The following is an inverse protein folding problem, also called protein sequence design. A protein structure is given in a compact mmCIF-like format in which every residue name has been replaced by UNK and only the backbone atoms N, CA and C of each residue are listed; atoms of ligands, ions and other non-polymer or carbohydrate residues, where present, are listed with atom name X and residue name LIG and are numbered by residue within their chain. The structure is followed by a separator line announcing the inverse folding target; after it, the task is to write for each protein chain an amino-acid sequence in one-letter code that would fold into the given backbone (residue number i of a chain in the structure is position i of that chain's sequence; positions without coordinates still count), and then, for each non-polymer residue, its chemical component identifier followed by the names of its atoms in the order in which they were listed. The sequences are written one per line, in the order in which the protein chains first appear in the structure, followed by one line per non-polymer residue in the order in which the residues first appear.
data_IF_613258786931
#
_entry.id   IF_613258786931
#
_cell.length_a   1.000
_cell.length_b   1.000
_cell.length_c   1.000
_cell.angle_alpha   90.00
_cell.angle_beta   90.00
_cell.angle_gamma   90.00
#
_symmetry.space_group_name_H-M   'P 1'
#
loop_
_entity.id
_entity.type
_entity.pdbx_description
1 polymer ?
#
# COMPACT_ATOMS: atom_id res chain seq x y z
N UNK A 1 -42.94 76.65 11.61
CA UNK A 1 -42.01 76.23 12.94
C UNK A 1 -41.81 74.64 13.52
N UNK A 2 -40.33 74.36 13.29
CA UNK A 2 -39.66 73.09 13.51
C UNK A 2 -39.96 71.80 12.60
N UNK A 3 -38.99 71.51 12.27
CA UNK A 3 -38.60 70.03 12.04
C UNK A 3 -38.46 69.22 13.26
N UNK A 4 -37.90 68.04 13.10
CA UNK A 4 -37.16 66.89 12.04
C UNK A 4 -37.57 65.50 12.05
N UNK A 5 -36.75 65.30 10.75
CA UNK A 5 -36.74 63.71 10.74
C UNK A 5 -36.50 62.83 11.76
N UNK A 6 -37.09 61.50 11.16
CA UNK A 6 -36.02 60.35 11.81
C UNK A 6 -36.07 59.65 10.98
N UNK A 7 -35.07 58.72 9.84
CA UNK A 7 -35.25 57.74 9.07
C UNK A 7 -35.34 56.62 10.12
N UNK A 8 -36.15 55.32 10.06
CA UNK A 8 -36.21 53.88 10.79
C UNK A 8 -36.32 52.88 9.27
N UNK A 9 -34.55 52.77 9.00
CA UNK A 9 -34.59 51.29 8.39
C UNK A 9 -35.36 49.68 8.88
N UNK A 10 -36.20 49.75 8.96
CA UNK A 10 -36.54 48.45 9.48
C UNK A 10 -35.71 47.67 8.84
N UNK A 11 -34.65 46.72 8.94
CA UNK A 11 -33.87 45.49 8.93
C UNK A 11 -34.87 43.85 9.03
N UNK A 12 -34.80 43.23 8.21
CA UNK A 12 -35.70 41.52 9.02
C UNK A 12 -34.86 40.88 9.91
N UNK A 13 -35.22 40.38 11.06
CA UNK A 13 -34.27 39.95 12.41
C UNK A 13 -33.75 38.74 11.75
N UNK A 14 -32.47 38.58 11.60
CA UNK A 14 -32.42 37.34 11.97
C UNK A 14 -32.48 36.66 12.88
N UNK A 15 -33.43 35.17 12.85
CA UNK A 15 -33.79 34.30 13.98
C UNK A 15 -32.29 32.94 13.63
N UNK A 16 -31.78 33.01 14.07
CA UNK A 16 -30.39 31.76 15.10
C UNK A 16 -31.04 30.61 14.57
N UNK A 17 -29.58 30.34 13.89
CA UNK A 17 -29.24 29.11 13.88
C UNK A 17 -28.78 28.01 15.32
N UNK A 18 -29.41 27.28 15.76
CA UNK A 18 -28.92 26.77 16.81
C UNK A 18 -27.52 25.60 16.54
N UNK A 19 -26.89 26.47 17.03
CA UNK A 19 -25.45 25.25 16.49
C UNK A 19 -25.76 23.97 17.73
N UNK A 20 -25.69 23.02 17.66
CA UNK A 20 -25.61 22.28 18.15
C UNK A 20 -24.55 22.00 18.85
N UNK A 21 -24.13 21.68 20.73
CA UNK A 21 -23.18 21.63 21.09
C UNK A 21 -21.78 20.68 21.11
N UNK A 22 -21.33 21.02 20.42
CA UNK A 22 -19.67 20.15 20.85
C UNK A 22 -20.19 18.93 20.24
N UNK A 23 -19.70 18.21 19.33
CA UNK A 23 -19.07 17.19 18.99
C UNK A 23 -17.09 17.32 19.53
N UNK A 24 -17.02 17.33 20.34
CA UNK A 24 -15.63 17.45 21.33
C UNK A 24 -14.76 16.47 20.09
N UNK A 25 -13.50 17.57 19.24
CA UNK A 25 -12.85 16.84 19.05
C UNK A 25 -11.77 15.88 19.83
N UNK A 26 -12.80 14.51 19.50
CA UNK A 26 -11.71 13.45 20.41
C UNK A 26 -10.01 13.99 20.63
N UNK A 27 -9.66 14.68 21.72
CA UNK A 27 -8.44 15.07 22.18
C UNK A 27 -7.54 14.03 22.24
N UNK A 28 -7.85 12.91 22.36
CA UNK A 28 -7.12 11.48 22.04
C UNK A 28 -6.58 10.73 20.88
N UNK A 29 -7.67 11.01 19.80
CA UNK A 29 -7.63 10.56 18.71
C UNK A 29 -6.90 11.67 18.10
N UNK A 30 -6.66 13.14 18.20
CA UNK A 30 -6.28 14.29 17.79
C UNK A 30 -4.52 14.48 18.18
N UNK A 31 -4.09 13.78 19.35
CA UNK A 31 -3.09 14.22 20.12
C UNK A 31 -2.17 12.41 19.91
N UNK A 32 -3.25 11.52 19.66
CA UNK A 32 -2.12 10.32 18.92
C UNK A 32 -2.00 10.09 17.34
N UNK A 33 -3.13 11.26 16.87
CA UNK A 33 -2.67 11.14 15.34
C UNK A 33 -1.13 12.03 14.93
N UNK A 34 -1.04 13.06 16.29
CA UNK A 34 -0.35 14.19 16.29
C UNK A 34 0.89 13.82 16.90
N UNK A 35 1.04 12.49 17.82
CA UNK A 35 1.97 11.69 18.21
C UNK A 35 2.89 10.87 17.09
N UNK A 36 2.22 10.40 16.31
CA UNK A 36 2.40 9.13 15.14
C UNK A 36 2.89 9.95 14.13
N UNK A 37 2.23 11.44 13.65
CA UNK A 37 2.71 12.31 12.69
C UNK A 37 3.96 12.90 12.77
N UNK A 38 4.32 13.29 14.50
CA UNK A 38 5.48 13.48 15.33
C UNK A 38 6.75 12.78 15.27
N UNK A 39 6.52 11.27 15.86
CA UNK A 39 7.30 10.58 15.99
C UNK A 39 7.85 9.74 14.89
N UNK A 40 6.75 9.41 13.57
CA UNK A 40 6.79 7.82 12.88
C UNK A 40 7.00 8.24 11.33
N UNK A 41 7.19 9.56 11.05
CA UNK A 41 7.65 9.89 9.37
C UNK A 41 9.06 10.16 8.97
N UNK A 42 9.50 10.83 9.97
CA UNK A 42 11.12 11.23 9.55
C UNK A 42 12.02 10.54 10.18
N UNK A 43 11.90 10.05 11.58
CA UNK A 43 12.84 9.46 12.25
C UNK A 43 13.04 7.85 11.79
N UNK A 44 11.84 7.29 11.24
CA UNK A 44 11.92 6.28 10.82
C UNK A 44 12.33 6.04 9.56
N UNK A 45 11.91 6.47 8.47
CA UNK A 45 11.90 6.61 6.76
C UNK A 45 14.30 7.26 7.09
N UNK A 46 13.97 7.73 8.21
CA UNK A 46 16.07 8.27 7.97
C UNK A 46 16.36 6.28 8.44
N UNK A 47 15.96 5.80 9.40
CA UNK A 47 16.77 4.81 10.31
C UNK A 47 16.23 3.66 9.23
N UNK A 48 15.47 3.59 8.20
CA UNK A 48 14.95 2.54 7.45
C UNK A 48 16.41 3.04 6.21
N UNK A 49 16.25 3.79 5.62
CA UNK A 49 17.12 4.20 4.86
C UNK A 49 18.87 4.07 5.27
N UNK A 50 19.46 4.69 5.86
CA UNK A 50 20.19 4.12 7.09
C UNK A 50 20.60 2.65 6.80
N UNK A 51 20.03 2.08 7.62
CA UNK A 51 19.91 0.61 7.60
C UNK A 51 20.24 -0.21 5.98
N UNK A 52 19.62 0.23 4.77
CA UNK A 52 19.32 -0.08 3.71
C UNK A 52 20.61 -0.27 2.82
N UNK A 53 21.35 1.48 3.02
CA UNK A 53 22.82 1.57 2.56
C UNK A 53 23.17 0.98 3.57
N UNK A 54 23.43 0.65 4.76
CA UNK A 54 24.66 -0.21 5.80
C UNK A 54 24.45 -1.67 5.20
N UNK A 55 23.35 -2.16 4.45
CA UNK A 55 23.01 -3.30 4.27
C UNK A 55 23.82 -3.87 3.13
N UNK A 56 23.72 -2.72 2.17
CA UNK A 56 24.18 -2.65 0.79
C UNK A 56 25.78 -2.28 1.01
N UNK A 57 26.37 -1.73 1.55
CA UNK A 57 27.66 -1.64 1.96
C UNK A 57 28.30 -3.38 2.63
N UNK A 58 27.74 -3.62 3.55
CA UNK A 58 27.79 -5.19 4.01
C UNK A 58 27.87 -6.44 2.78
N UNK A 59 26.92 -6.12 1.93
CA UNK A 59 26.96 -7.00 1.12
C UNK A 59 27.96 -7.01 -0.18
N UNK A 60 28.92 -6.02 -0.39
CA UNK A 60 29.52 -5.23 -1.45
C UNK A 60 30.94 -5.28 -0.65
N UNK A 61 31.07 -5.34 0.86
CA UNK A 61 31.90 -6.13 1.58
C UNK A 61 32.30 -7.59 1.79
N UNK A 62 31.47 -8.30 1.98
CA UNK A 62 31.53 -9.33 1.76
C UNK A 62 31.92 -9.96 0.60
N UNK A 63 31.20 -9.00 -0.71
CA UNK A 63 31.91 -9.67 -2.23
C UNK A 63 32.98 -9.51 -2.43
N UNK A 64 33.55 -8.28 -1.96
CA UNK A 64 34.97 -8.15 -2.07
C UNK A 64 36.09 -9.13 -1.49
N UNK A 65 35.78 -9.43 0.14
CA UNK A 65 36.12 -9.98 0.93
C UNK A 65 36.57 -11.86 0.08
N UNK A 66 35.26 -12.48 -0.94
CA UNK A 66 35.15 -13.88 -0.92
C UNK A 66 36.06 -13.23 -2.75
N UNK A 67 36.55 -12.38 -3.24
CA UNK A 67 37.01 -12.18 -4.26
C UNK A 67 38.54 -12.24 -3.80
N UNK A 68 38.76 -11.54 -3.03
CA UNK A 68 40.38 -11.57 -1.90
C UNK A 68 40.71 -12.77 -2.16
N UNK A 69 39.78 -13.56 -1.11
CA UNK A 69 40.16 -14.73 -0.78
C UNK A 69 40.53 -15.61 -1.57
N UNK A 70 39.88 -15.58 -2.86
CA UNK A 70 39.88 -16.30 -4.39
C UNK A 70 40.68 -15.74 -5.25
N UNK A 71 41.78 -14.57 -5.17
CA UNK A 71 42.21 -14.19 -5.71
C UNK A 71 43.55 -14.88 -6.59
N UNK A 72 43.81 -15.92 -5.96
CA UNK A 72 44.85 -16.83 -6.32
C UNK A 72 44.28 -17.93 -7.58
N UNK A 73 43.51 -18.47 -7.23
CA UNK A 73 42.72 -19.72 -7.82
C UNK A 73 42.70 -19.22 -8.95
N UNK A 74 43.57 -20.06 -9.94
CA UNK A 74 43.48 -20.06 -11.45
C UNK A 74 42.40 -20.72 -12.22
N UNK A 75 41.31 -20.87 -11.78
CA UNK A 75 39.99 -20.85 -12.06
C UNK A 75 39.55 -19.43 -12.79
N UNK A 76 39.36 -19.07 -13.74
CA UNK A 76 38.55 -18.33 -13.97
C UNK A 76 36.78 -18.57 -14.15
N UNK A 77 36.70 -18.69 -13.31
CA UNK A 77 35.17 -19.39 -13.04
C UNK A 77 34.53 -17.87 -13.04
N UNK A 78 32.75 -18.99 -13.72
CA UNK A 78 31.56 -17.56 -14.09
C UNK A 78 31.43 -16.80 -13.24
N UNK A 79 31.63 -17.74 -11.87
CA UNK A 79 31.46 -16.90 -10.74
C UNK A 79 32.21 -15.99 -10.25
N UNK A 80 33.22 -15.60 -10.51
CA UNK A 80 34.11 -14.51 -10.32
C UNK A 80 33.96 -13.53 -11.10
N UNK A 81 33.16 -13.65 -12.25
CA UNK A 81 32.60 -12.58 -12.99
C UNK A 81 31.41 -12.13 -12.52
N UNK A 82 30.81 -12.84 -12.30
CA UNK A 82 29.13 -12.68 -11.35
C UNK A 82 29.27 -12.03 -10.19
N UNK A 83 30.32 -12.42 -9.33
CA UNK A 83 30.61 -11.50 -8.27
C UNK A 83 30.74 -9.98 -7.89
N UNK A 84 31.60 -10.03 -9.11
CA UNK A 84 32.27 -8.71 -9.99
C UNK A 84 31.40 -7.80 -10.48
N UNK A 85 30.35 -8.21 -11.24
CA UNK A 85 29.19 -7.55 -11.97
C UNK A 85 27.90 -7.40 -10.93
N UNK A 86 27.76 -8.19 -9.74
CA UNK A 86 26.91 -7.72 -9.28
C UNK A 86 27.25 -7.26 -8.24
N UNK A 87 28.75 -6.37 -7.77
CA UNK A 87 29.31 -5.91 -6.76
C UNK A 87 28.94 -4.25 -7.15
N UNK A 88 29.50 -4.17 -8.77
CA UNK A 88 29.55 -3.22 -9.35
C UNK A 88 28.21 -2.48 -9.73
N UNK A 89 27.03 -3.25 -10.01
CA UNK A 89 25.81 -3.02 -10.22
C UNK A 89 25.19 -2.44 -8.60
N UNK A 90 25.25 -3.24 -7.76
CA UNK A 90 24.78 -3.25 -6.11
C UNK A 90 25.43 -1.48 -5.25
N UNK A 91 26.62 -1.33 -5.88
CA UNK A 91 27.16 0.00 -5.76
C UNK A 91 26.64 1.14 -6.45
N UNK A 92 26.28 0.95 -8.20
CA UNK A 92 25.74 1.79 -8.64
C UNK A 92 24.46 2.16 -8.22
N UNK A 93 23.58 1.02 -7.67
CA UNK A 93 22.38 0.99 -6.94
C UNK A 93 22.68 1.89 -5.74
N UNK A 94 23.60 1.60 -4.96
CA UNK A 94 23.77 2.32 -3.66
C UNK A 94 23.94 4.01 -3.74
N UNK A 95 25.32 4.25 -4.47
CA UNK A 95 25.67 5.82 -5.35
C UNK A 95 24.22 6.31 -5.54
N UNK A 96 23.81 6.02 -6.67
CA UNK A 96 22.24 6.38 -6.87
C UNK A 96 21.16 7.05 -5.93
N UNK A 97 21.00 5.54 -4.85
CA UNK A 97 20.43 5.98 -3.25
C UNK A 97 20.99 7.27 -2.44
N UNK A 98 22.18 7.25 -2.67
CA UNK A 98 23.01 7.84 -1.89
C UNK A 98 23.06 9.18 -2.27
N UNK A 99 22.86 9.01 -3.81
CA UNK A 99 23.36 11.06 -4.21
C UNK A 99 21.53 11.89 -4.28
N UNK A 100 20.49 10.91 -4.55
CA UNK A 100 18.74 11.25 -4.30
C UNK A 100 18.63 11.60 -3.24
N UNK A 101 19.15 10.92 -1.56
CA UNK A 101 18.87 10.69 -0.77
C UNK A 101 19.61 11.74 0.23
N UNK A 102 20.87 12.70 -0.54
CA UNK A 102 21.47 13.30 0.42
C UNK A 102 21.41 14.30 1.18
N UNK A 103 20.32 15.03 0.64
CA UNK A 103 19.89 16.10 1.29
C UNK A 103 18.62 15.71 2.75
N UNK A 104 18.25 14.68 2.18
CA UNK A 104 17.37 13.97 3.82
C UNK A 104 18.03 12.89 4.54
N UNK A 105 19.24 12.42 4.22
CA UNK A 105 20.07 12.07 4.89
C UNK A 105 21.38 12.64 5.93
N UNK A 106 21.38 13.85 5.25
CA UNK A 106 22.61 14.77 5.90
C UNK A 106 21.99 16.00 6.48
N UNK A 107 20.52 16.70 5.79
CA UNK A 107 20.54 18.06 6.44
C UNK A 107 18.82 18.10 7.04
N UNK A 108 18.33 17.46 6.76
CA UNK A 108 16.77 17.38 7.77
C UNK A 108 15.84 18.25 6.63
N UNK A 109 16.02 18.57 5.68
CA UNK A 109 15.38 19.07 4.88
C UNK A 109 14.03 18.05 4.42
N UNK A 110 12.57 18.38 4.75
CA UNK A 110 11.48 18.05 4.19
C UNK A 110 11.55 17.17 2.53
N UNK A 111 11.22 15.92 2.28
CA UNK A 111 11.36 15.32 1.34
C UNK A 111 11.01 15.84 0.11
N UNK A 112 11.25 16.80 -0.99
CA UNK A 112 11.25 16.80 -2.46
C UNK A 112 11.47 15.53 -3.05
N UNK A 113 10.08 15.07 -3.50
CA UNK A 113 10.10 14.22 -4.34
C UNK A 113 9.97 14.32 -6.24
N UNK A 114 11.30 15.29 -6.20
CA UNK A 114 11.52 15.67 -7.60
C UNK A 114 12.23 14.78 -8.37
N UNK A 115 11.29 13.75 -9.00
CA UNK A 115 11.89 12.50 -9.54
C UNK A 115 12.34 12.84 -11.10
N UNK A 116 13.48 13.81 -11.66
CA UNK A 116 13.69 13.45 -12.98
C UNK A 116 13.62 12.14 -13.71
N UNK A 117 12.70 12.19 -14.89
CA UNK A 117 12.67 10.96 -15.52
C UNK A 117 13.77 9.94 -16.07
N UNK A 118 15.18 10.94 -16.18
CA UNK A 118 16.26 10.28 -16.11
C UNK A 118 16.80 9.47 -15.06
N UNK A 119 16.59 10.03 -13.79
CA UNK A 119 16.96 9.06 -12.71
C UNK A 119 16.13 8.06 -12.70
N UNK A 120 15.13 7.91 -12.84
CA UNK A 120 14.17 6.92 -12.94
C UNK A 120 14.32 6.04 -14.06
N UNK A 121 14.78 6.25 -14.95
CA UNK A 121 15.04 5.37 -16.27
C UNK A 121 16.39 4.35 -15.53
N UNK A 122 17.33 5.35 -15.13
CA UNK A 122 18.64 5.08 -15.37
C UNK A 122 18.34 3.75 -13.89
N UNK A 123 17.70 3.86 -12.74
CA UNK A 123 17.48 3.04 -11.50
C UNK A 123 16.66 1.74 -12.13
N UNK A 124 15.74 1.84 -13.00
CA UNK A 124 14.81 0.83 -13.80
C UNK A 124 15.67 -0.51 -14.43
N UNK A 125 16.98 0.63 -15.76
CA UNK A 125 17.97 0.04 -15.75
C UNK A 125 19.02 -0.85 -15.20
N UNK A 126 19.12 0.05 -14.25
CA UNK A 126 20.10 -1.13 -13.25
C UNK A 126 19.41 -2.43 -12.53
N UNK A 127 18.56 -2.38 -12.51
CA UNK A 127 17.02 -3.11 -11.99
C UNK A 127 16.91 -4.64 -12.83
N UNK A 128 16.97 -3.81 -14.20
CA UNK A 128 16.64 -5.01 -15.33
C UNK A 128 18.23 -5.82 -15.77
N UNK A 129 18.75 -4.87 -15.31
CA UNK A 129 20.66 -5.41 -15.27
C UNK A 129 21.18 -6.50 -14.55
N UNK A 130 20.09 -6.36 -13.21
CA UNK A 130 20.54 -7.02 -11.92
C UNK A 130 19.71 -8.17 -12.36
N UNK A 131 18.53 -8.38 -12.72
CA UNK A 131 17.51 -9.31 -12.87
C UNK A 131 18.25 -10.31 -13.74
N UNK A 132 18.59 -9.42 -15.29
CA UNK A 132 19.42 -10.32 -15.90
C UNK A 132 20.56 -11.15 -15.41
N UNK A 133 21.20 -10.73 -14.64
CA UNK A 133 22.53 -11.26 -13.94
C UNK A 133 21.99 -12.43 -13.07
N UNK A 134 20.84 -12.05 -12.27
CA UNK A 134 20.56 -13.15 -11.72
C UNK A 134 20.24 -15.01 -12.24
N UNK A 135 19.52 -14.64 -13.44
CA UNK A 135 19.04 -15.58 -14.17
C UNK A 135 20.29 -16.10 -15.08
N UNK A 136 21.33 -15.40 -15.38
CA UNK A 136 22.46 -15.84 -15.79
C UNK A 136 23.43 -16.72 -14.96
N UNK A 137 23.50 -16.45 -13.00
CA UNK A 137 23.70 -16.66 -12.04
C UNK A 137 23.14 -17.92 -11.97
N UNK A 138 21.84 -18.23 -12.33
CA UNK A 138 21.08 -19.56 -12.18
C UNK A 138 21.40 -20.76 -13.14
N UNK A 139 21.54 -20.06 -14.34
CA UNK A 139 21.90 -21.34 -15.47
C UNK A 139 23.28 -21.51 -14.94
N UNK A 140 24.39 -20.63 -14.47
CA UNK A 140 25.96 -21.10 -13.97
C UNK A 140 25.78 -22.20 -13.10
N UNK A 141 25.25 -21.59 -11.77
CA UNK A 141 24.96 -22.87 -10.48
C UNK A 141 24.46 -24.04 -11.14
N UNK A 142 23.52 -24.17 -11.89
CA UNK A 142 23.17 -25.54 -12.53
C UNK A 142 24.27 -26.28 -13.60
N UNK A 143 24.82 -24.95 -14.31
CA UNK A 143 26.01 -25.61 -15.10
C UNK A 143 27.18 -26.63 -14.39
N UNK A 144 27.69 -25.78 -12.93
CA UNK A 144 28.75 -25.90 -12.52
C UNK A 144 28.23 -26.79 -11.45
N UNK A 145 27.11 -26.93 -11.01
CA UNK A 145 26.45 -28.15 -10.23
C UNK A 145 27.48 -29.12 -9.99
N UNK A 146 28.50 -30.13 -10.56
CA UNK A 146 29.52 -31.07 -10.36
C UNK A 146 30.91 -30.42 -9.89
N UNK A 147 30.75 -29.18 -10.35
CA UNK A 147 32.05 -28.48 -9.61
C UNK A 147 32.13 -27.87 -8.42
N UNK A 148 31.46 -28.04 -7.79
CA UNK A 148 30.69 -27.27 -6.70
C UNK A 148 31.89 -27.39 -5.20
N UNK A 149 32.62 -28.51 -5.09
CA UNK A 149 33.50 -28.85 -4.54
C UNK A 149 35.15 -27.77 -4.76
N UNK A 150 35.18 -28.02 -5.71
CA UNK A 150 36.39 -27.20 -6.53
C UNK A 150 36.22 -25.52 -5.89
N UNK A 151 35.50 -25.17 -5.78
CA UNK A 151 35.15 -23.59 -5.42
C UNK A 151 34.39 -22.88 -4.61
N UNK A 152 33.98 -23.78 -3.16
CA UNK A 152 32.80 -23.60 -2.34
C UNK A 152 31.95 -22.39 -2.16
N UNK A 153 33.57 -21.51 -1.61
CA UNK A 153 33.10 -20.43 -1.45
C UNK A 153 32.12 -19.43 -2.44
N UNK A 154 32.24 -19.21 -4.04
CA UNK A 154 32.32 -18.74 -4.87
C UNK A 154 30.72 -19.15 -5.32
N UNK A 155 30.43 -20.25 -5.39
CA UNK A 155 29.31 -21.15 -5.78
C UNK A 155 28.31 -20.92 -4.67
N UNK A 156 28.99 -21.29 -3.56
CA UNK A 156 27.92 -20.63 -2.28
C UNK A 156 27.42 -19.22 -2.05
N UNK A 157 28.27 -18.43 -1.93
CA UNK A 157 28.01 -16.65 -2.40
C UNK A 157 26.87 -16.88 -3.14
N UNK A 158 27.22 -16.72 -4.90
CA UNK A 158 26.56 -17.16 -5.64
C UNK A 158 25.08 -17.45 -5.85
N UNK A 159 25.17 -18.60 -4.52
CA UNK A 159 23.72 -19.27 -4.66
C UNK A 159 23.12 -18.49 -3.70
N UNK A 160 23.61 -18.22 -3.12
CA UNK A 160 22.69 -16.70 -1.82
C UNK A 160 22.56 -16.31 -2.77
N UNK A 161 22.94 -15.24 -3.31
CA UNK A 161 22.50 -13.98 -3.89
C UNK A 161 21.29 -14.36 -5.12
N UNK A 162 21.62 -15.06 -5.88
CA UNK A 162 20.91 -15.96 -7.07
C UNK A 162 19.19 -15.77 -6.26
N UNK A 163 18.94 -16.90 -5.02
CA UNK A 163 18.30 -17.23 -4.42
C UNK A 163 17.01 -15.75 -3.11
N UNK A 164 18.42 -15.28 -2.93
CA UNK A 164 17.62 -14.01 -2.62
C UNK A 164 16.90 -12.88 -3.87
N UNK A 165 17.49 -12.59 -4.45
CA UNK A 165 17.37 -11.57 -5.75
C UNK A 165 16.34 -12.45 -5.88
N UNK A 166 16.01 -13.62 -6.13
CA UNK A 166 14.82 -14.32 -7.00
C UNK A 166 13.41 -13.92 -6.04
N UNK A 167 14.03 -14.20 -5.08
CA UNK A 167 13.16 -14.42 -3.62
C UNK A 167 12.18 -12.71 -3.38
N UNK A 168 12.80 -11.76 -3.58
CA UNK A 168 13.16 -10.37 -3.43
C UNK A 168 11.49 -9.88 -4.14
N UNK A 169 12.34 -10.46 -5.54
CA UNK A 169 11.17 -10.14 -6.84
C UNK A 169 9.58 -10.88 -6.88
N UNK A 170 9.46 -12.07 -6.16
CA UNK A 170 8.71 -13.16 -6.18
C UNK A 170 7.74 -12.32 -5.25
N UNK A 171 8.32 -12.91 -3.74
CA UNK A 171 7.59 -12.01 -2.81
C UNK A 171 6.48 -11.23 -2.93
N UNK A 172 6.55 -10.10 -3.05
CA UNK A 172 5.02 -8.63 -3.58
C UNK A 172 4.78 -9.45 -4.76
N UNK A 173 4.92 -10.06 -5.48
CA UNK A 173 4.27 -10.99 -6.85
C UNK A 173 3.09 -11.60 -5.62
N UNK A 174 3.98 -12.97 -4.93
CA UNK A 174 2.82 -14.09 -3.79
C UNK A 174 2.26 -13.43 -3.07
N UNK A 175 2.78 -12.23 -2.79
CA UNK A 175 1.77 -11.48 -1.46
C UNK A 175 0.68 -10.55 -2.25
N UNK A 176 0.71 -10.09 -3.31
CA UNK A 176 -0.17 -9.11 -3.98
C UNK A 176 -1.27 -10.34 -4.42
N UNK A 177 -0.98 -11.22 -5.10
CA UNK A 177 -1.67 -12.47 -5.66
C UNK A 177 -2.35 -13.24 -4.31
N UNK A 178 -1.83 -13.20 -3.05
CA UNK A 178 -2.69 -13.34 -1.68
C UNK A 178 -3.30 -12.83 -1.42
N UNK A 179 -3.09 -11.21 -1.24
CA UNK A 179 -3.93 -10.29 -0.89
C UNK A 179 -5.38 -10.28 -1.80
N UNK A 180 -5.16 -10.85 -2.94
CA UNK A 180 -6.30 -10.45 -4.22
C UNK A 180 -7.44 -11.64 -3.64
N UNK A 181 -6.83 -12.73 -3.09
CA UNK A 181 -7.19 -14.27 -3.10
C UNK A 181 -7.91 -14.59 -1.43
N UNK A 182 -7.36 -13.34 -0.60
CA UNK A 182 -8.12 -12.91 0.49
C UNK A 182 -8.84 -12.19 0.63
N UNK A 183 -8.85 -11.17 -0.29
CA UNK A 183 -9.98 -9.90 -0.38
C UNK A 183 -11.07 -10.55 -1.21
N UNK A 184 -11.25 -11.98 -1.93
CA UNK A 184 -12.27 -12.52 -2.80
C UNK A 184 -12.83 -13.56 -1.62
N UNK A 185 -12.28 -14.07 -0.41
CA UNK A 185 -12.67 -15.01 0.50
C UNK A 185 -13.58 -14.54 1.50
N UNK A 186 -13.09 -13.13 1.86
CA UNK A 186 -13.35 -12.77 2.82
C UNK A 186 -14.61 -11.50 2.29
N UNK A 187 -15.78 -12.56 2.01
CA UNK A 187 -16.84 -11.78 1.93
C UNK A 187 -17.61 -10.47 3.30
N UNK A 188 -17.80 -9.53 3.18
CA UNK A 188 -18.23 -8.37 4.21
C UNK A 188 -19.53 -9.31 4.87
N UNK A 189 -19.00 -9.70 6.73
CA UNK A 189 -20.46 -10.03 7.07
C UNK A 189 -21.01 -8.62 7.09
N UNK A 190 -22.77 -8.81 6.52
CA UNK A 190 -23.46 -7.65 6.15
C UNK A 190 -24.29 -7.52 7.80
N UNK A 191 -24.62 -6.25 7.99
CA UNK A 191 -25.36 -5.72 9.40
C UNK A 191 -26.92 -6.46 9.27
N UNK A 192 -27.54 -7.61 9.79
CA UNK A 192 -28.71 -7.75 9.82
C UNK A 192 -29.29 -6.82 11.19
N UNK A 193 -30.35 -5.83 10.46
CA UNK A 193 -31.25 -5.27 11.11
C UNK A 193 -32.91 -5.98 11.41
N UNK A 194 -33.34 -5.97 12.54
CA UNK A 194 -34.42 -5.87 12.72
C UNK A 194 -35.79 -4.88 12.51
N UNK A 195 -36.54 -5.02 11.69
CA UNK A 195 -37.51 -3.96 11.14
C UNK A 195 -38.40 -3.31 12.73
N UNK A 196 -38.53 -2.28 12.92
CA UNK A 196 -39.12 -1.70 13.71
C UNK A 196 -40.45 -0.67 13.36
N UNK A 197 -41.59 -0.67 13.64
CA UNK A 197 -42.13 0.28 13.54
C UNK A 197 -41.89 1.79 14.21
N UNK A 198 -42.18 2.85 13.57
CA UNK A 198 -41.70 4.19 14.07
C UNK A 198 -40.32 4.14 14.53
N UNK A 199 -39.40 3.01 14.03
CA UNK A 199 -37.93 2.84 14.04
C UNK A 199 -36.83 3.83 13.36
N UNK A 200 -35.84 3.65 12.55
CA UNK A 200 -34.56 4.17 11.85
C UNK A 200 -35.17 4.29 10.72
N UNK A 201 -36.20 3.14 9.96
CA UNK A 201 -36.57 3.42 8.40
C UNK A 201 -37.79 4.11 8.40
N UNK A 202 -37.80 5.40 8.08
CA UNK A 202 -39.27 6.00 8.10
C UNK A 202 -40.53 4.98 6.85
N UNK A 203 -41.55 5.08 7.18
CA UNK A 203 -42.36 4.22 6.37
C UNK A 203 -42.97 4.40 5.00
N UNK A 204 -42.67 5.53 4.90
CA UNK A 204 -42.37 5.76 3.38
C UNK A 204 -41.25 4.46 2.64
N UNK A 205 -40.43 4.88 2.96
CA UNK A 205 -39.03 4.13 2.88
C UNK A 205 -39.10 2.39 3.36
N UNK A 206 -39.69 1.95 3.82
CA UNK A 206 -39.84 0.53 4.82
C UNK A 206 -40.57 -0.03 3.46
N UNK A 207 -40.35 -0.54 1.92
CA UNK A 207 -40.26 -1.97 1.35
C UNK A 207 -38.98 -2.14 0.65
N UNK A 208 -39.17 -3.32 0.31
CA UNK A 208 -37.82 -3.97 -0.01
C UNK A 208 -38.35 -3.65 -1.58
N UNK A 209 -36.84 -3.04 -2.76
CA UNK A 209 -36.99 -3.32 -4.19
C UNK A 209 -36.58 -4.63 -4.67
N UNK A 210 -36.34 -5.37 -4.22
CA UNK A 210 -36.20 -6.65 -4.99
C UNK A 210 -37.23 -7.34 -5.10
N UNK A 211 -38.43 -7.83 -4.15
CA UNK A 211 -39.74 -7.94 -4.16
C UNK A 211 -40.93 -7.31 -4.10
N UNK A 212 -40.69 -5.75 -3.96
CA UNK A 212 -41.56 -4.92 -4.23
C UNK A 212 -42.78 -5.13 -2.86
N UNK A 213 -42.17 -5.66 -1.71
CA UNK A 213 -43.32 -6.07 -0.75
C UNK A 213 -42.33 -5.18 1.03
N UNK A 214 -43.49 -4.72 1.31
CA UNK A 214 -43.40 -3.64 2.39
C UNK A 214 -42.57 -4.82 3.47
N UNK A 215 -41.71 -3.84 4.42
CA UNK A 215 -41.12 -4.83 5.98
C UNK A 215 -42.60 -4.88 6.65
N UNK A 216 -42.53 -6.26 7.44
CA UNK A 216 -43.20 -6.71 8.86
C UNK A 216 -42.50 -6.58 9.62
N UNK A 217 -43.12 -6.26 10.97
CA UNK A 217 -42.81 -5.74 12.49
C UNK A 217 -41.68 -6.96 12.58
N UNK A 218 -40.44 -6.64 12.94
CA UNK A 218 -39.21 -8.01 13.37
C UNK A 218 -38.71 -8.32 12.30
N UNK A 219 -39.10 -8.01 10.96
CA UNK A 219 -38.34 -8.92 9.72
C UNK A 219 -36.97 -8.71 9.83
N UNK A 220 -36.01 -9.67 9.45
CA UNK A 220 -34.57 -9.47 9.24
C UNK A 220 -34.52 -8.54 7.67
N UNK A 221 -33.62 -7.73 7.95
CA UNK A 221 -33.24 -6.31 6.80
C UNK A 221 -31.94 -6.02 6.82
N UNK A 222 -31.21 -6.39 5.87
CA UNK A 222 -30.03 -6.16 5.19
C UNK A 222 -29.52 -4.77 5.30
N UNK A 223 -28.46 -4.14 5.92
CA UNK A 223 -28.38 -2.61 5.21
C UNK A 223 -26.57 -2.58 4.65
N UNK A 224 -26.34 -1.89 3.54
CA UNK A 224 -25.61 -2.26 2.75
C UNK A 224 -25.10 -1.18 3.58
N UNK A 225 -23.66 -1.07 2.93
CA UNK A 225 -22.55 0.44 3.05
C UNK A 225 -23.06 1.42 2.64
N UNK A 226 -23.90 1.27 1.25
CA UNK A 226 -23.97 2.41 0.37
C UNK A 226 -25.77 3.04 0.55
N UNK A 227 -26.13 2.56 2.36
CA UNK A 227 -27.17 2.74 3.23
C UNK A 227 -28.18 1.94 2.31
N UNK A 228 -28.66 1.86 1.69
CA UNK A 228 -29.91 0.82 0.85
C UNK A 228 -29.94 -0.30 1.85
N UNK A 229 -31.61 -0.33 2.06
CA UNK A 229 -31.42 -1.61 2.82
C UNK A 229 -32.98 -2.49 1.80
N UNK A 230 -32.40 -3.82 2.07
CA UNK A 230 -33.62 -5.31 1.65
C UNK A 230 -33.70 -6.31 2.52
N UNK A 231 -34.71 -6.85 2.31
CA UNK A 231 -34.90 -8.41 3.18
C UNK A 231 -33.30 -8.87 3.25
N UNK A 232 -33.00 -9.76 4.04
CA UNK A 232 -32.08 -10.09 3.89
C UNK A 232 -32.09 -11.42 3.33
N UNK A 233 -33.37 -12.44 2.85
CA UNK A 233 -33.24 -12.94 2.22
C UNK A 233 -33.45 -12.74 0.31
N UNK A 234 -33.81 -11.66 0.26
CA UNK A 234 -34.01 -11.45 -1.40
C UNK A 234 -32.44 -10.67 -1.67
N UNK A 235 -31.88 -9.96 -0.87
CA UNK A 235 -30.32 -9.60 -1.25
C UNK A 235 -29.73 -10.68 -1.21
N UNK A 236 -29.25 -11.14 -0.13
CA UNK A 236 -28.63 -13.16 -0.15
C UNK A 236 -28.84 -13.45 -1.58
N UNK A 237 -29.81 -13.95 -2.24
CA UNK A 237 -29.93 -14.43 -3.40
C UNK A 237 -29.58 -13.49 -4.40
N UNK A 238 -30.06 -12.09 -4.30
CA UNK A 238 -28.83 -11.37 -5.52
C UNK A 238 -27.42 -11.16 -5.18
N UNK A 239 -27.16 -11.34 -4.28
CA UNK A 239 -25.32 -11.69 -4.20
C UNK A 239 -25.16 -12.91 -4.48
N UNK A 240 -25.60 -13.95 -4.68
CA UNK A 240 -25.53 -15.29 -5.19
C UNK A 240 -25.16 -14.99 -6.95
N UNK A 241 -25.83 -13.75 -7.93
CA UNK A 241 -25.90 -13.02 -9.07
C UNK A 241 -24.36 -11.80 -9.16
N UNK A 242 -24.65 -11.32 -8.56
CA UNK A 242 -23.84 -10.08 -8.21
C UNK A 242 -23.36 -9.29 -7.27
N UNK A 243 -22.37 -8.91 -7.28
CA UNK A 243 -22.34 -8.56 -5.61
C UNK A 243 -22.30 -6.75 -5.55
N UNK A 244 -22.99 -6.16 -6.24
CA UNK A 244 -23.36 -4.92 -6.51
C UNK A 244 -24.69 -4.46 -6.00
N UNK A 245 -25.02 -3.08 -5.29
CA UNK A 245 -26.36 -2.71 -4.84
C UNK A 245 -27.34 -2.40 -5.96
N UNK A 246 -28.20 -3.41 -5.97
CA UNK A 246 -29.49 -3.44 -6.97
C UNK A 246 -29.57 -2.04 -7.70
N UNK A 247 -29.85 -0.75 -6.33
CA UNK A 247 -30.08 -0.02 -6.61
C UNK A 247 -29.39 1.60 -7.24
N UNK A 248 -27.94 1.29 -6.36
CA UNK A 248 -27.18 2.29 -6.68
C UNK A 248 -26.09 1.77 -7.57
N UNK A 249 -25.82 -0.16 -7.55
CA UNK A 249 -25.20 -0.54 -8.44
C UNK A 249 -23.83 -0.36 -8.01
N UNK A 250 -23.34 0.54 -6.83
CA UNK A 250 -22.52 0.53 -5.90
C UNK A 250 -21.85 -1.14 -5.23
N UNK A 251 -20.45 -1.27 -5.16
CA UNK A 251 -19.96 -2.69 -4.72
C UNK A 251 -19.98 -2.73 -3.30
N UNK A 252 -20.64 -3.55 -2.76
CA UNK A 252 -20.38 -4.19 -1.23
C UNK A 252 -18.88 -4.06 -0.82
N UNK A 253 -18.02 -4.66 -1.67
CA UNK A 253 -16.28 -4.41 -1.34
C UNK A 253 -16.06 -3.25 -1.34
N UNK A 254 -15.78 -2.72 0.29
CA UNK A 254 -15.20 -0.94 -0.13
C UNK A 254 -13.91 -0.84 -0.93
N UNK A 255 -13.11 -1.59 -1.29
CA UNK A 255 -12.08 -2.07 -1.92
C UNK A 255 -12.25 -1.24 -3.60
N UNK A 256 -13.37 -2.04 -4.10
CA UNK A 256 -13.66 -1.41 -5.71
C UNK A 256 -13.43 -0.36 -5.19
N UNK A 257 -14.46 0.70 -4.81
CA UNK A 257 -14.11 2.16 -4.96
C UNK A 257 -12.51 2.69 -5.07
N UNK A 258 -11.78 1.92 -4.33
CA UNK A 258 -10.36 2.40 -4.33
C UNK A 258 -9.88 1.89 -5.79
N UNK A 259 -10.23 0.98 -6.78
CA UNK A 259 -9.34 0.51 -8.00
C UNK A 259 -10.48 0.73 -9.18
N UNK A 260 -11.46 1.63 -8.96
CA UNK A 260 -12.61 2.35 -9.70
C UNK A 260 -12.05 4.06 -9.53
N UNK A 261 -11.43 4.27 -8.62
CA UNK A 261 -11.14 5.80 -9.08
C UNK A 261 -10.04 6.39 -9.40
N UNK A 262 -9.47 4.85 -10.35
CA UNK A 262 -8.01 5.20 -10.97
C UNK A 262 -7.85 4.70 -12.33
N UNK A 263 -9.37 4.92 -13.30
CA UNK A 263 -9.78 4.44 -14.66
C UNK A 263 -10.67 5.88 -14.67
#
# INVERSE_FOLDING_TARGET
MQEPMTENSNVPSRVLMVDSPLATPDFRAYRIRQLIDGVTQTSFVRVLSILSVAFKLLQIGINVTALFLTRNSETQTPFKLFIIVYTALIAAHTTSFVIRHKRYIFNQEPLEFSQSAESTLFNNLLDILTLFLYFIGFKWLQQYQSSKDDIPILYNLTRIWVFYGIAIVLAPIFSVILILLLLNYVRPTLPVIEYAVGGKIKEEDAQCTICLAPYAEKEQIRKLPCKHHFHMTCIDEWFGIDDVCPLCKRPINPLYDIAGSSL
#
